data_IF_269713804217
#
_entry.id   IF_269713804217
#
_cell.length_a   1.000
_cell.length_b   1.000
_cell.length_c   1.000
_cell.angle_alpha   90.00
_cell.angle_beta   90.00
_cell.angle_gamma   90.00
#
_symmetry.space_group_name_H-M   'P 1'
#
loop_
_entity.id
_entity.type
_entity.pdbx_description
1 polymer ?
#
# COMPACT_ATOMS: atom_id res chain seq x y z
N UNK A 1 -54.38 24.04 14.51
CA UNK A 1 -54.43 25.47 13.96
C UNK A 1 -53.15 26.14 13.96
N UNK A 2 -51.60 25.42 13.65
CA UNK A 2 -50.43 26.28 13.50
C UNK A 2 -50.25 26.20 11.81
N UNK A 3 -50.63 25.09 11.22
CA UNK A 3 -50.30 24.52 9.91
C UNK A 3 -51.00 25.54 8.69
N UNK A 4 -52.18 26.49 9.23
CA UNK A 4 -52.33 27.47 7.99
C UNK A 4 -52.13 28.55 8.07
N UNK A 5 -51.64 29.29 9.38
CA UNK A 5 -49.91 30.09 9.41
C UNK A 5 -48.89 30.08 8.63
N UNK A 6 -48.15 29.09 8.43
CA UNK A 6 -47.63 29.10 7.51
C UNK A 6 -47.68 29.34 6.43
N UNK A 7 -48.95 29.36 5.95
CA UNK A 7 -48.87 29.64 4.48
C UNK A 7 -49.32 30.82 4.19
N UNK A 8 -49.84 31.64 5.20
CA UNK A 8 -50.40 33.15 5.19
C UNK A 8 -49.35 34.12 5.52
N UNK A 9 -48.53 33.99 6.58
CA UNK A 9 -47.06 34.51 6.90
C UNK A 9 -45.81 34.48 5.56
N UNK A 10 -45.98 35.85 5.10
CA UNK A 10 -44.57 35.92 4.10
C UNK A 10 -43.22 35.36 4.53
N UNK A 11 -42.88 35.92 5.97
CA UNK A 11 -41.65 35.35 6.55
C UNK A 11 -40.95 34.08 6.67
N UNK A 12 -42.37 33.14 7.12
CA UNK A 12 -42.36 31.95 7.42
C UNK A 12 -41.91 30.93 5.73
N UNK A 13 -42.76 31.40 5.19
CA UNK A 13 -42.72 30.93 4.11
C UNK A 13 -40.96 30.78 3.11
N UNK A 14 -40.86 32.22 3.34
CA UNK A 14 -39.11 32.39 3.09
C UNK A 14 -38.22 31.62 3.63
N UNK A 15 -38.39 31.98 4.89
CA UNK A 15 -37.58 30.72 6.21
C UNK A 15 -37.49 29.25 5.12
N UNK A 16 -39.05 28.89 5.51
CA UNK A 16 -38.83 27.68 4.98
C UNK A 16 -38.08 27.04 3.71
N UNK A 17 -38.58 27.70 2.92
CA UNK A 17 -37.96 27.64 1.37
C UNK A 17 -36.05 27.72 1.73
N UNK A 18 -35.74 28.71 2.73
CA UNK A 18 -34.75 28.84 2.79
C UNK A 18 -33.68 27.78 3.83
N UNK A 19 -34.12 27.40 4.56
CA UNK A 19 -34.13 25.91 5.06
C UNK A 19 -34.04 24.55 4.31
N UNK A 20 -35.12 24.54 3.04
CA UNK A 20 -35.26 23.48 2.42
C UNK A 20 -33.79 23.58 1.44
N UNK A 21 -33.70 24.46 0.54
CA UNK A 21 -32.68 25.00 -0.16
C UNK A 21 -31.21 24.97 0.49
N UNK A 22 -31.04 25.22 1.56
CA UNK A 22 -29.63 25.11 2.56
C UNK A 22 -29.45 23.50 2.94
N UNK A 23 -30.31 23.04 3.21
CA UNK A 23 -30.45 21.07 3.28
C UNK A 23 -30.18 20.71 2.05
N UNK A 24 -31.17 20.82 0.83
CA UNK A 24 -30.16 20.58 0.02
C UNK A 24 -28.83 20.74 -0.94
N UNK A 25 -28.33 21.79 -0.72
CA UNK A 25 -27.50 22.28 -0.86
C UNK A 25 -26.31 21.25 -0.07
N UNK A 26 -26.47 21.14 1.34
CA UNK A 26 -25.88 20.37 2.02
C UNK A 26 -25.56 19.24 1.68
N UNK A 27 -26.61 18.49 1.37
CA UNK A 27 -26.64 16.93 0.50
C UNK A 27 -25.73 16.98 -0.48
N UNK A 28 -25.75 18.04 -1.69
CA UNK A 28 -25.29 18.34 -2.97
C UNK A 28 -23.72 18.55 -2.66
N UNK A 29 -23.47 19.38 -2.00
CA UNK A 29 -21.71 19.75 -1.56
C UNK A 29 -21.23 18.45 -1.09
N UNK A 30 -22.03 17.53 0.24
CA UNK A 30 -20.94 16.63 0.77
C UNK A 30 -21.43 15.12 -0.28
N UNK A 31 -22.15 15.23 -0.72
CA UNK A 31 -22.34 14.00 -1.98
C UNK A 31 -21.28 13.87 -2.94
N UNK A 32 -21.35 15.14 -3.48
CA UNK A 32 -20.61 15.42 -4.94
C UNK A 32 -19.93 16.75 -5.42
N UNK A 33 -20.13 17.99 -4.99
CA UNK A 33 -19.37 19.25 -4.65
C UNK A 33 -17.74 18.66 -4.19
N UNK A 34 -17.89 18.68 -2.87
CA UNK A 34 -16.62 17.88 -2.42
C UNK A 34 -15.68 17.10 -2.84
N UNK A 35 -16.31 15.73 -2.85
CA UNK A 35 -15.35 14.76 -3.80
C UNK A 35 -14.93 14.70 -5.40
N UNK A 36 -16.16 15.81 -5.98
CA UNK A 36 -15.50 15.99 -7.80
C UNK A 36 -14.74 16.89 -7.75
N UNK A 37 -15.01 18.30 -6.90
CA UNK A 37 -14.18 19.53 -7.28
C UNK A 37 -13.21 20.15 -6.10
N UNK A 38 -13.44 19.28 -4.86
CA UNK A 38 -12.83 20.34 -3.60
C UNK A 38 -11.73 19.10 -3.79
N UNK A 39 -12.05 18.39 -3.80
CA UNK A 39 -10.51 17.37 -3.58
C UNK A 39 -10.17 16.45 -4.73
N UNK A 40 -10.43 17.01 -5.77
CA UNK A 40 -9.25 16.43 -7.26
C UNK A 40 -8.83 18.18 -7.33
N UNK A 41 -7.98 19.36 -6.36
CA UNK A 41 -7.78 20.50 -6.76
C UNK A 41 -8.38 21.84 -7.79
N UNK A 42 -9.60 20.86 -8.39
CA UNK A 42 -10.38 22.47 -9.20
C UNK A 42 -11.06 22.92 -8.26
N UNK A 43 -10.39 23.85 -7.37
CA UNK A 43 -11.10 24.17 -6.47
C UNK A 43 -11.43 25.74 -6.50
N UNK A 44 -10.98 26.40 -7.27
CA UNK A 44 -11.75 27.31 -8.62
C UNK A 44 -13.18 27.39 -8.86
N UNK A 45 -13.58 25.74 -9.27
CA UNK A 45 -14.81 25.25 -9.84
C UNK A 45 -15.95 25.30 -8.68
N UNK A 46 -14.97 24.40 -7.68
CA UNK A 46 -16.34 24.34 -6.54
C UNK A 46 -16.62 25.75 -5.57
N UNK A 47 -15.48 26.52 -5.56
CA UNK A 47 -15.89 27.82 -4.79
C UNK A 47 -16.40 28.72 -5.60
N UNK A 48 -17.02 28.55 -7.17
CA UNK A 48 -17.92 29.37 -7.75
C UNK A 48 -19.17 28.86 -7.92
N UNK A 49 -19.55 27.54 -7.85
CA UNK A 49 -20.59 26.38 -7.87
C UNK A 49 -21.20 26.59 -6.19
N UNK A 50 -20.21 26.71 -5.32
CA UNK A 50 -20.69 27.27 -3.86
C UNK A 50 -21.20 28.70 -3.28
N UNK A 51 -20.59 29.97 -4.15
CA UNK A 51 -20.81 30.93 -4.19
C UNK A 51 -22.34 30.89 -4.88
N UNK A 52 -22.25 30.36 -6.40
CA UNK A 52 -23.83 30.24 -6.67
C UNK A 52 -24.90 29.47 -5.70
N UNK A 53 -24.59 28.51 -5.23
CA UNK A 53 -25.58 27.92 -4.44
C UNK A 53 -25.88 29.41 -2.94
N UNK A 54 -24.68 29.87 -2.23
CA UNK A 54 -25.42 30.59 -1.38
C UNK A 54 -26.29 32.17 -2.03
N UNK A 55 -25.88 32.43 -3.54
CA UNK A 55 -26.68 33.26 -3.77
C UNK A 55 -27.85 32.94 -3.70
N UNK A 56 -28.22 31.73 -4.56
CA UNK A 56 -29.46 31.10 -4.61
C UNK A 56 -30.73 30.69 -3.21
N UNK A 57 -29.80 30.72 -2.16
CA UNK A 57 -30.16 30.28 -0.78
C UNK A 57 -30.57 31.62 -0.36
N UNK A 58 -29.83 32.48 -0.45
CA UNK A 58 -30.27 34.10 -0.14
C UNK A 58 -31.20 34.84 -0.89
N UNK A 59 -30.92 35.21 -2.43
CA UNK A 59 -31.74 35.89 -3.24
C UNK A 59 -33.20 35.02 -3.96
N UNK A 60 -33.44 33.84 -3.81
CA UNK A 60 -34.25 33.49 -4.78
C UNK A 60 -35.46 32.94 -3.65
N UNK A 61 -35.66 32.95 -2.38
CA UNK A 61 -36.63 33.57 -1.33
C UNK A 61 -37.54 34.54 -1.73
N UNK A 62 -36.68 35.79 -1.89
CA UNK A 62 -36.40 37.08 -2.14
C UNK A 62 -37.48 37.59 -3.89
N UNK A 63 -36.65 37.57 -4.17
CA UNK A 63 -37.18 37.03 -5.99
C UNK A 63 -38.73 36.60 -5.76
N UNK A 64 -38.99 35.31 -5.29
CA UNK A 64 -40.53 34.79 -5.07
C UNK A 64 -41.13 35.44 -4.81
N UNK A 65 -40.84 36.81 -3.12
CA UNK A 65 -41.79 37.23 -2.79
C UNK A 65 -41.88 38.71 -4.04
N UNK A 66 -41.06 38.97 -5.03
CA UNK A 66 -41.45 40.10 -5.99
C UNK A 66 -42.80 39.75 -6.59
N UNK A 67 -42.95 38.65 -7.41
CA UNK A 67 -44.25 37.97 -7.55
C UNK A 67 -45.50 37.87 -7.27
N UNK A 68 -45.27 38.57 -5.60
CA UNK A 68 -46.70 38.25 -5.18
C UNK A 68 -47.46 39.58 -5.23
N UNK A 69 -48.97 39.15 -5.56
CA UNK A 69 -49.64 40.78 -5.74
C UNK A 69 -49.43 41.67 -4.54
N UNK A 70 -49.21 42.56 -4.57
CA UNK A 70 -49.23 43.82 -3.29
C UNK A 70 -50.85 43.68 -2.33
N UNK A 71 -50.35 43.43 -0.87
CA UNK A 71 -51.54 43.51 -0.41
C UNK A 71 -52.04 44.99 -0.53
N UNK A 72 -53.59 44.85 -0.69
CA UNK A 72 -54.29 45.79 -0.54
C UNK A 72 -54.06 46.74 0.48
N UNK A 73 -54.09 48.42 0.02
CA UNK A 73 -53.52 49.49 0.88
C UNK A 73 -54.43 49.63 2.15
N UNK A 74 -53.31 49.66 3.10
CA UNK A 74 -53.98 50.00 4.61
C UNK A 74 -54.85 51.07 4.50
N UNK A 75 -56.01 51.12 5.00
CA UNK A 75 -57.09 52.34 5.15
C UNK A 75 -56.03 53.23 6.12
N UNK A 76 -54.79 53.49 6.85
CA UNK A 76 -54.33 53.80 7.84
C UNK A 76 -53.20 54.03 7.14
N UNK A 77 -52.77 55.38 7.04
CA UNK A 77 -51.24 55.57 7.21
C UNK A 77 -50.30 54.63 7.82
N UNK A 78 -49.35 53.93 6.92
CA UNK A 78 -48.19 53.44 7.78
C UNK A 78 -47.73 53.94 8.90
N UNK A 79 -47.47 53.11 9.99
CA UNK A 79 -46.76 53.49 11.15
C UNK A 79 -44.87 54.21 10.33
N UNK A 80 -44.41 54.60 10.67
CA UNK A 80 -43.07 54.65 10.40
C UNK A 80 -42.47 53.06 10.10
N UNK A 81 -41.89 52.82 9.53
CA UNK A 81 -41.37 51.30 9.94
C UNK A 81 -39.54 51.56 9.24
N UNK A 82 -39.21 51.09 10.73
CA UNK A 82 -38.04 51.38 10.98
C UNK A 82 -36.94 50.71 9.99
N UNK A 83 -36.29 51.38 9.23
CA UNK A 83 -35.29 50.72 8.01
C UNK A 83 -35.20 49.46 8.17
N UNK A 84 -35.28 48.50 7.32
CA UNK A 84 -34.62 47.39 7.29
C UNK A 84 -33.18 47.30 7.46
N UNK A 85 -32.90 45.91 8.17
CA UNK A 85 -31.72 45.76 8.31
C UNK A 85 -31.05 45.09 7.01
N UNK A 86 -29.74 45.51 6.92
CA UNK A 86 -29.05 44.99 5.66
C UNK A 86 -29.82 43.39 5.35
N UNK A 87 -29.60 42.89 4.05
CA UNK A 87 -29.81 41.33 4.00
C UNK A 87 -29.60 40.04 4.46
N UNK A 88 -27.83 40.95 4.80
CA UNK A 88 -26.95 40.11 5.10
C UNK A 88 -26.88 39.88 6.77
N UNK A 89 -27.12 40.85 7.16
CA UNK A 89 -27.81 40.89 8.69
C UNK A 89 -28.86 40.09 9.19
N UNK A 90 -29.80 40.43 8.53
CA UNK A 90 -31.09 39.89 8.64
C UNK A 90 -30.79 37.93 8.65
N UNK A 91 -30.15 37.10 7.87
CA UNK A 91 -29.68 36.04 6.77
C UNK A 91 -28.23 35.53 7.89
N UNK A 92 -28.23 36.14 8.83
CA UNK A 92 -26.28 35.91 9.14
C UNK A 92 -26.77 34.49 10.05
N UNK A 93 -27.58 33.94 10.52
CA UNK A 93 -27.82 32.58 10.83
C UNK A 93 -27.97 31.50 9.55
N UNK A 94 -28.46 31.71 8.60
CA UNK A 94 -28.38 31.00 7.31
C UNK A 94 -27.16 31.18 6.55
N UNK A 95 -26.13 32.35 6.69
CA UNK A 95 -24.78 32.04 6.00
C UNK A 95 -23.88 31.63 6.99
N UNK A 96 -23.98 31.68 8.76
CA UNK A 96 -23.24 30.90 9.44
C UNK A 96 -23.15 28.83 9.13
N UNK A 97 -24.84 28.18 8.88
CA UNK A 97 -24.75 27.36 8.77
C UNK A 97 -24.49 27.00 7.18
N UNK A 98 -24.53 27.76 6.28
CA UNK A 98 -24.35 27.49 5.43
C UNK A 98 -22.93 26.95 5.21
N UNK A 99 -21.69 28.14 5.73
CA UNK A 99 -20.07 27.83 6.48
C UNK A 99 -19.65 26.38 7.10
N UNK A 100 -20.54 26.80 8.33
CA UNK A 100 -20.02 25.18 8.72
C UNK A 100 -21.09 24.06 8.13
N UNK A 101 -21.89 23.79 7.63
CA UNK A 101 -21.80 22.69 6.28
C UNK A 101 -20.62 22.48 5.70
N UNK A 102 -20.24 23.57 4.90
CA UNK A 102 -19.20 23.47 3.86
C UNK A 102 -18.30 22.97 4.56
N UNK A 103 -17.77 23.37 6.15
CA UNK A 103 -16.74 23.10 6.71
C UNK A 103 -16.71 22.00 7.06
N UNK A 104 -17.97 21.49 7.79
CA UNK A 104 -18.47 19.70 8.23
C UNK A 104 -18.21 18.73 6.95
N UNK A 105 -18.56 19.03 5.92
CA UNK A 105 -18.58 18.21 4.66
C UNK A 105 -16.78 17.90 4.34
N UNK A 106 -16.21 19.10 3.87
CA UNK A 106 -14.79 19.11 4.14
C UNK A 106 -13.88 18.39 5.04
N UNK A 107 -14.54 18.27 6.14
CA UNK A 107 -13.85 17.78 7.28
C UNK A 107 -14.44 16.15 6.65
N UNK A 108 -15.41 15.79 7.37
CA UNK A 108 -15.96 14.23 7.12
C UNK A 108 -15.05 13.80 5.96
N UNK A 109 -15.28 14.49 4.68
CA UNK A 109 -14.43 13.87 3.02
C UNK A 109 -13.21 13.60 3.47
N UNK A 110 -12.01 14.49 3.98
CA UNK A 110 -10.70 14.47 4.33
C UNK A 110 -10.29 13.39 5.30
N UNK A 111 -11.25 13.14 6.41
CA UNK A 111 -11.19 12.41 6.99
C UNK A 111 -11.52 10.62 6.57
N UNK A 112 -12.60 10.74 5.59
CA UNK A 112 -12.84 9.46 4.75
C UNK A 112 -11.34 9.31 4.11
N UNK A 113 -10.93 9.91 3.26
CA UNK A 113 -9.47 10.13 2.40
C UNK A 113 -8.36 9.33 3.56
N UNK A 114 -8.30 10.21 4.60
CA UNK A 114 -7.35 9.62 5.58
C UNK A 114 -6.97 8.43 5.49
N UNK A 115 -8.48 7.77 5.98
CA UNK A 115 -8.65 6.45 6.60
C UNK A 115 -8.81 5.69 5.63
N UNK A 116 -8.61 5.77 4.03
CA UNK A 116 -8.49 5.05 2.96
C UNK A 116 -7.37 4.99 2.78
N UNK A 117 -6.49 6.00 2.31
CA UNK A 117 -5.40 6.27 1.95
C UNK A 117 -4.22 5.24 3.39
N UNK A 118 -4.80 5.18 4.59
CA UNK A 118 -3.51 4.83 5.95
C UNK A 118 -4.37 3.03 5.75
N UNK A 119 -5.58 2.43 5.23
CA UNK A 119 -5.69 1.43 4.78
C UNK A 119 -5.03 0.94 3.31
N UNK A 120 -4.85 1.66 2.59
CA UNK A 120 -4.32 1.41 1.46
C UNK A 120 -2.76 0.76 1.71
N UNK A 121 -2.14 1.94 2.36
CA UNK A 121 -1.33 1.75 3.01
C UNK A 121 -0.66 0.81 3.93
N UNK A 122 -1.53 0.39 4.77
CA UNK A 122 -1.20 -0.68 5.35
C UNK A 122 -1.67 -1.82 4.55
N UNK A 123 -2.56 -2.27 4.06
CA UNK A 123 -2.56 -3.44 2.82
C UNK A 123 -1.62 -3.47 2.03
N UNK A 124 -0.95 -2.38 1.40
CA UNK A 124 0.45 -2.83 0.79
C UNK A 124 1.90 -2.92 1.67
N UNK A 125 1.72 -2.53 2.83
CA UNK A 125 3.03 -2.74 3.50
C UNK A 125 2.84 -4.25 4.22
N UNK A 126 1.21 -4.93 4.20
CA UNK A 126 0.98 -6.58 4.36
C UNK A 126 1.56 -7.19 3.11
N UNK A 127 0.67 -6.67 2.23
CA UNK A 127 1.47 -7.10 0.97
C UNK A 127 2.76 -7.54 0.64
N UNK A 128 3.79 -6.54 0.62
CA UNK A 128 4.98 -6.33 0.82
C UNK A 128 5.39 -7.54 1.85
N UNK A 129 5.25 -7.81 3.27
CA UNK A 129 5.60 -8.65 4.55
C UNK A 129 4.60 -9.88 3.56
N UNK A 130 3.92 -9.85 3.28
CA UNK A 130 3.80 -11.79 2.34
C UNK A 130 4.01 -12.00 1.35
N UNK A 131 4.52 -11.26 0.18
CA UNK A 131 5.58 -11.38 -0.76
C UNK A 131 6.96 -11.75 -0.28
N UNK A 132 7.43 -11.68 0.67
CA UNK A 132 8.75 -12.08 1.48
C UNK A 132 8.62 -12.95 2.00
N UNK A 133 7.89 -13.95 2.02
CA UNK A 133 7.27 -15.13 2.47
C UNK A 133 7.06 -16.31 0.91
N UNK A 134 7.60 -16.96 0.54
CA UNK A 134 7.82 -17.80 -0.65
C UNK A 134 6.77 -18.63 0.12
N UNK A 135 5.68 -18.54 -0.65
CA UNK A 135 4.12 -19.74 -0.31
C UNK A 135 4.98 -20.76 -0.52
N UNK A 136 5.20 -20.80 -2.10
CA UNK A 136 5.36 -22.55 -2.60
C UNK A 136 6.13 -22.93 -2.06
N UNK A 137 7.36 -22.32 -1.21
CA UNK A 137 8.50 -23.27 -0.63
C UNK A 137 7.97 -23.74 0.29
N UNK A 138 7.21 -22.73 1.27
CA UNK A 138 6.48 -23.25 2.58
C UNK A 138 5.63 -24.54 2.43
N UNK A 139 4.97 -24.82 1.61
CA UNK A 139 3.95 -25.69 1.44
C UNK A 139 4.99 -27.09 1.07
N UNK A 140 5.81 -26.99 -0.14
CA UNK A 140 6.47 -27.65 -0.35
C UNK A 140 7.58 -28.46 0.78
N UNK A 141 7.99 -27.52 1.32
CA UNK A 141 8.64 -28.34 2.87
C UNK A 141 7.60 -28.67 3.63
N UNK A 142 6.58 -28.11 4.45
CA UNK A 142 5.73 -28.95 4.83
C UNK A 142 4.87 -29.95 4.66
N UNK A 143 5.23 -30.54 3.23
CA UNK A 143 4.73 -31.66 2.42
C UNK A 143 6.36 -32.63 2.71
N UNK A 144 7.06 -32.17 2.55
CA UNK A 144 8.32 -33.03 2.75
C UNK A 144 8.50 -33.37 4.20
N UNK A 145 8.13 -32.60 5.41
CA UNK A 145 8.20 -33.06 6.62
C UNK A 145 7.12 -33.72 6.88
N UNK A 146 6.00 -33.94 5.85
CA UNK A 146 5.00 -34.74 6.58
C UNK A 146 5.27 -36.26 6.25
N UNK A 147 6.11 -35.79 4.69
CA UNK A 147 6.23 -37.67 4.54
C UNK A 147 7.51 -37.55 5.16
N UNK A 148 8.66 -36.95 5.63
CA UNK A 148 9.36 -37.68 6.90
C UNK A 148 8.74 -38.05 8.48
N UNK A 149 7.86 -37.33 8.47
CA UNK A 149 6.88 -37.89 9.89
C UNK A 149 6.34 -39.21 9.59
N UNK A 150 5.47 -39.54 8.47
CA UNK A 150 4.76 -40.50 7.79
C UNK A 150 5.84 -41.86 7.81
N UNK A 151 7.39 -41.73 7.55
CA UNK A 151 8.30 -42.43 7.55
C UNK A 151 9.16 -42.69 8.66
N UNK A 152 8.76 -42.05 9.82
CA UNK A 152 9.15 -42.01 11.31
C UNK A 152 10.75 -41.91 11.04
N UNK A 153 11.52 -40.47 9.94
CA UNK A 153 12.86 -40.43 9.33
C UNK A 153 12.90 -39.45 10.96
N UNK A 154 14.40 -39.81 11.48
CA UNK A 154 14.74 -39.40 12.45
C UNK A 154 15.44 -37.45 12.16
N UNK A 155 15.35 -37.34 10.72
CA UNK A 155 15.40 -35.72 10.69
C UNK A 155 14.26 -35.24 10.70
N UNK A 156 13.01 -35.19 10.40
CA UNK A 156 11.71 -34.55 11.05
C UNK A 156 11.92 -34.03 11.82
N UNK A 157 12.18 -33.83 13.22
CA UNK A 157 12.56 -32.87 13.88
C UNK A 157 13.42 -31.56 13.80
N UNK A 158 14.71 -31.95 13.12
CA UNK A 158 15.61 -31.09 12.48
C UNK A 158 15.26 -30.32 11.66
N UNK A 159 14.53 -30.77 10.96
CA UNK A 159 13.70 -30.10 9.14
C UNK A 159 12.60 -29.42 10.03
N UNK A 160 11.54 -29.21 11.20
CA UNK A 160 10.73 -28.43 11.42
C UNK A 160 11.89 -26.99 12.31
N UNK A 161 12.27 -27.62 13.16
CA UNK A 161 13.28 -26.26 13.87
C UNK A 161 14.06 -25.25 12.29
N UNK A 162 14.98 -26.25 11.73
CA UNK A 162 15.50 -25.62 10.36
C UNK A 162 14.22 -24.56 9.89
N UNK A 163 12.79 -24.62 9.79
CA UNK A 163 11.89 -24.03 8.60
C UNK A 163 11.73 -23.04 10.12
N UNK A 164 11.72 -23.37 11.43
CA UNK A 164 10.99 -22.32 12.21
C UNK A 164 12.17 -21.26 12.09
N UNK A 165 13.75 -21.83 12.28
CA UNK A 165 14.51 -20.37 12.16
C UNK A 165 14.75 -19.48 10.79
N UNK A 166 14.66 -20.77 9.69
CA UNK A 166 13.88 -20.08 8.70
C UNK A 166 13.06 -18.96 8.24
N UNK A 167 12.14 -19.06 9.16
CA UNK A 167 10.83 -18.05 9.32
C UNK A 167 11.00 -17.12 10.45
N UNK A 168 11.97 -17.25 11.22
CA UNK A 168 12.17 -15.91 12.28
C UNK A 168 13.35 -15.44 11.90
N UNK A 169 14.01 -15.60 10.66
CA UNK A 169 14.40 -14.38 10.26
C UNK A 169 13.85 -13.95 8.91
N UNK A 170 13.22 -14.33 8.67
CA UNK A 170 12.21 -13.30 7.34
C UNK A 170 11.03 -12.09 8.16
N UNK A 171 10.47 -12.94 9.28
CA UNK A 171 9.19 -11.81 10.22
C UNK A 171 10.11 -11.26 10.88
N UNK A 172 11.62 -10.98 11.36
CA UNK A 172 12.19 -10.58 12.36
C UNK A 172 13.36 -10.01 11.91
N UNK A 173 14.65 -11.00 11.27
CA UNK A 173 15.68 -9.97 10.83
C UNK A 173 15.96 -9.46 9.37
N UNK A 174 15.15 -9.95 8.26
CA UNK A 174 14.33 -8.97 7.00
C UNK A 174 13.94 -7.80 6.98
N UNK A 175 13.46 -7.42 8.30
CA UNK A 175 12.84 -6.00 8.59
C UNK A 175 13.74 -5.18 8.72
N UNK A 176 15.19 -5.36 8.96
CA UNK A 176 16.07 -4.56 9.48
C UNK A 176 16.51 -4.03 8.13
N UNK A 177 17.47 -2.75 8.66
CA UNK A 177 18.23 -2.19 7.42
C UNK A 177 19.37 -2.92 7.13
N UNK A 178 20.06 -3.32 8.47
CA UNK A 178 21.47 -4.38 7.86
C UNK A 178 21.49 -5.06 9.06
N UNK A 179 22.01 -6.53 8.62
CA UNK A 179 21.88 -7.59 9.95
C UNK A 179 23.42 -8.29 9.67
N UNK A 180 24.10 -8.92 10.68
CA UNK A 180 25.21 -9.99 10.84
C UNK A 180 25.59 -10.36 9.36
N UNK A 181 26.56 -10.49 8.89
CA UNK A 181 26.87 -11.54 7.61
C UNK A 181 26.79 -12.36 7.79
N UNK A 182 26.86 -12.88 9.18
CA UNK A 182 26.73 -14.46 9.61
C UNK A 182 25.44 -14.74 9.64
N UNK A 183 24.45 -13.81 10.12
CA UNK A 183 23.06 -14.18 9.73
C UNK A 183 22.40 -14.36 8.17
N UNK A 184 22.96 -13.84 7.97
CA UNK A 184 22.34 -14.02 6.24
C UNK A 184 23.06 -15.35 5.77
N UNK A 185 24.13 -15.64 6.07
CA UNK A 185 24.88 -16.96 5.60
C UNK A 185 24.56 -18.00 6.38
N UNK A 186 23.58 -18.30 7.55
CA UNK A 186 22.92 -19.02 8.21
C UNK A 186 21.75 -19.85 7.51
N UNK A 187 21.50 -18.39 7.50
CA UNK A 187 19.89 -18.50 6.51
C UNK A 187 19.56 -19.31 5.57
N UNK A 188 20.84 -18.50 4.26
CA UNK A 188 21.33 -18.82 3.07
C UNK A 188 21.18 -20.74 2.96
N UNK A 189 22.20 -21.03 4.43
CA UNK A 189 22.76 -22.44 4.61
C UNK A 189 21.87 -22.93 5.23
N UNK A 190 20.72 -22.47 6.09
CA UNK A 190 19.39 -23.36 6.28
C UNK A 190 18.37 -23.51 5.16
N UNK A 191 18.30 -22.28 4.33
CA UNK A 191 17.42 -22.34 2.83
C UNK A 191 18.06 -23.90 1.90
N UNK A 192 19.52 -23.65 1.85
CA UNK A 192 19.95 -25.16 1.10
C UNK A 192 19.72 -26.40 2.31
N UNK A 193 19.78 -26.54 2.95
CA UNK A 193 19.83 -27.90 3.54
C UNK A 193 18.23 -28.16 3.32
N UNK A 194 16.80 -27.28 3.78
CA UNK A 194 15.78 -27.56 3.68
C UNK A 194 15.05 -28.09 2.42
N UNK A 195 16.33 -26.84 1.26
CA UNK A 195 16.00 -27.43 -0.43
C UNK A 195 16.36 -29.12 -0.32
N UNK A 196 17.58 -29.16 0.10
CA UNK A 196 18.36 -30.59 -0.44
C UNK A 196 17.62 -31.87 0.63
N UNK A 197 17.42 -31.50 1.57
CA UNK A 197 15.87 -32.43 1.95
C UNK A 197 14.96 -32.57 1.22
N UNK A 198 14.28 -31.63 0.64
CA UNK A 198 13.47 -32.04 -0.21
C UNK A 198 13.35 -32.74 -1.63
N UNK A 199 14.94 -32.27 -2.26
CA UNK A 199 15.12 -32.40 -3.19
C UNK A 199 16.17 -34.14 -3.83
N UNK A 200 16.12 -34.63 -2.08
CA UNK A 200 16.98 -35.84 -2.11
C UNK A 200 18.08 -36.02 -3.39
N UNK A 201 18.10 -37.01 -4.04
CA UNK A 201 19.30 -37.41 -4.87
C UNK A 201 19.38 -36.79 -6.33
N UNK A 202 18.15 -36.47 -6.68
CA UNK A 202 18.36 -35.86 -7.98
C UNK A 202 18.74 -34.81 -8.29
N UNK A 203 19.89 -33.80 -7.59
CA UNK A 203 19.97 -32.06 -7.65
C UNK A 203 21.35 -32.84 -7.22
N UNK A 204 22.41 -32.24 -7.51
CA UNK A 204 23.85 -32.09 -7.21
C UNK A 204 24.01 -31.04 -6.71
N UNK A 205 23.21 -30.85 -5.13
CA UNK A 205 23.57 -29.55 -4.72
C UNK A 205 24.71 -29.12 -4.03
N UNK A 206 25.78 -27.89 -3.70
CA UNK A 206 26.85 -28.24 -3.40
C UNK A 206 26.92 -26.26 -2.36
N UNK A 207 27.23 -26.38 -1.31
CA UNK A 207 27.34 -25.02 -0.44
C UNK A 207 28.42 -24.38 0.33
N UNK A 208 29.20 -24.24 -0.09
CA UNK A 208 30.50 -23.70 0.62
C UNK A 208 30.59 -22.09 1.17
N UNK A 209 31.33 -21.93 2.12
CA UNK A 209 31.38 -21.24 2.95
C UNK A 209 32.65 -20.66 3.31
N UNK A 210 33.35 -19.74 2.57
CA UNK A 210 35.10 -19.94 3.08
C UNK A 210 35.34 -18.55 3.68
N UNK A 211 36.35 -18.34 4.78
CA UNK A 211 36.78 -17.00 5.59
C UNK A 211 35.66 -16.92 6.64
N UNK A 212 36.03 -15.84 7.13
CA UNK A 212 34.98 -15.25 9.03
C UNK A 212 34.40 -14.38 7.88
N UNK A 213 32.92 -14.37 8.87
CA UNK A 213 32.24 -13.00 8.53
C UNK A 213 32.41 -12.08 9.85
N UNK A 214 32.98 -11.97 10.84
CA UNK A 214 33.24 -11.33 11.59
C UNK A 214 32.50 -10.09 12.32
N UNK A 215 32.30 -9.36 12.61
CA UNK A 215 31.70 -8.06 12.85
C UNK A 215 30.56 -7.26 11.27
N UNK A 216 31.31 -8.08 10.37
CA UNK A 216 30.79 -7.02 9.03
C UNK A 216 29.40 -7.10 8.77
N UNK A 217 28.47 -5.99 8.21
CA UNK A 217 27.07 -6.44 8.10
C UNK A 217 26.58 -6.14 6.82
N UNK A 218 25.45 -6.99 5.98
CA UNK A 218 24.87 -6.97 5.03
C UNK A 218 23.33 -6.53 5.03
N UNK A 219 23.33 -5.49 3.78
CA UNK A 219 21.32 -5.68 3.45
C UNK A 219 20.70 -7.69 3.63
N UNK A 220 19.63 -7.37 4.42
CA UNK A 220 19.29 -8.70 4.45
C UNK A 220 18.46 -8.77 2.76
N UNK A 221 18.86 -10.41 2.75
CA UNK A 221 18.28 -10.91 1.56
C UNK A 221 18.89 -10.26 0.07
N UNK A 222 19.87 -9.90 0.30
CA UNK A 222 20.40 -9.49 -1.13
C UNK A 222 21.09 -10.89 -1.37
N UNK A 223 21.83 -11.49 -0.50
CA UNK A 223 22.50 -12.74 -0.66
C UNK A 223 22.05 -13.92 -1.61
N UNK A 224 20.79 -14.17 -0.38
CA UNK A 224 19.61 -14.91 -0.49
C UNK A 224 18.93 -14.73 -1.93
N UNK A 225 18.81 -13.68 -2.49
CA UNK A 225 17.65 -13.34 -3.99
C UNK A 225 18.10 -13.86 -4.90
N UNK A 226 19.74 -14.21 -5.15
CA UNK A 226 20.40 -14.74 -6.11
C UNK A 226 20.50 -16.64 -5.76
N UNK A 227 20.49 -16.75 -4.45
CA UNK A 227 20.71 -18.34 -4.16
C UNK A 227 19.28 -19.28 -4.54
N UNK A 228 17.95 -18.19 -3.83
CA UNK A 228 16.95 -18.67 -4.33
C UNK A 228 16.44 -18.69 -5.99
N UNK A 229 16.64 -17.92 -6.68
CA UNK A 229 17.00 -17.35 -7.86
C UNK A 229 17.52 -19.16 -8.75
N UNK A 230 18.82 -19.25 -8.14
CA UNK A 230 19.23 -20.44 -8.85
C UNK A 230 18.65 -21.71 -8.08
N UNK A 231 17.67 -22.07 -7.51
CA UNK A 231 17.00 -23.23 -6.77
C UNK A 231 15.79 -23.27 -7.62
N UNK A 232 15.19 -22.22 -7.77
CA UNK A 232 14.15 -22.27 -8.79
C UNK A 232 14.03 -22.10 -10.19
N UNK A 233 15.48 -22.42 -10.75
CA UNK A 233 15.59 -22.37 -12.27
C UNK A 233 16.18 -23.52 -12.34
N UNK A 234 17.13 -24.30 -11.01
CA UNK A 234 18.09 -25.35 -11.44
C UNK A 234 17.93 -26.22 -10.87
N UNK A 235 16.68 -26.33 -9.77
CA UNK A 235 16.53 -28.30 -9.14
C UNK A 235 15.08 -28.34 -9.59
N UNK A 236 14.97 -29.07 -10.55
CA UNK A 236 13.99 -30.11 -10.62
C UNK A 236 13.98 -31.68 -10.53
N UNK A 237 12.93 -31.94 -9.74
CA UNK A 237 13.16 -34.00 -9.19
C UNK A 237 12.96 -34.68 -10.50
N UNK A 238 12.53 -34.12 -11.72
CA UNK A 238 12.42 -34.70 -12.99
C UNK A 238 13.85 -34.87 -13.88
N UNK A 239 14.55 -33.64 -13.77
CA UNK A 239 15.84 -33.79 -14.61
C UNK A 239 17.00 -33.78 -13.75
N UNK A 240 18.28 -34.43 -13.62
CA UNK A 240 19.46 -34.13 -13.40
C UNK A 240 19.98 -32.62 -13.08
N UNK A 241 19.99 -32.37 -11.83
CA UNK A 241 19.98 -30.53 -11.84
C UNK A 241 21.46 -30.40 -11.01
N UNK A 242 21.97 -29.18 -11.24
CA UNK A 242 22.94 -28.71 -10.95
C UNK A 242 22.88 -27.75 -10.13
N UNK A 243 23.36 -27.28 -8.38
CA UNK A 243 23.14 -25.93 -7.89
C UNK A 243 24.78 -26.06 -7.54
N UNK A 244 25.35 -24.83 -7.72
CA UNK A 244 26.71 -24.30 -6.86
C UNK A 244 26.69 -23.40 -6.40
N UNK A 245 26.75 -23.34 -4.91
CA UNK A 245 26.77 -22.33 -4.26
C UNK A 245 28.35 -22.09 -2.96
N UNK A 246 28.94 -20.84 -3.49
CA UNK A 246 30.04 -20.51 -2.77
C UNK A 246 30.46 -19.40 -2.50
N UNK A 247 30.22 -18.47 -1.49
CA UNK A 247 30.24 -17.66 -0.57
C UNK A 247 32.41 -17.68 0.29
N UNK A 248 32.47 -16.28 -0.20
CA UNK A 248 34.13 -15.98 0.13
C UNK A 248 34.08 -14.72 0.83
N UNK A 249 34.50 -14.67 2.13
CA UNK A 249 34.88 -13.29 3.06
C UNK A 249 36.53 -13.19 3.26
N UNK A 250 36.79 -12.02 2.29
CA UNK A 250 38.23 -11.72 2.57
C UNK A 250 37.97 -10.26 2.96
N UNK A 251 38.93 -10.13 4.20
CA UNK A 251 38.98 -8.53 4.95
C UNK A 251 37.23 -8.24 5.21
N UNK A 252 36.95 -7.34 4.28
CA UNK A 252 35.29 -6.34 4.25
C UNK A 252 34.96 -6.41 3.43
N UNK A 253 35.20 -7.55 2.26
CA UNK A 253 34.60 -8.21 0.95
C UNK A 253 33.65 -9.41 1.28
N UNK A 254 32.40 -9.74 1.03
CA UNK A 254 32.12 -10.62 0.45
C UNK A 254 31.73 -10.70 -0.82
N UNK A 255 32.36 -12.21 -1.45
CA UNK A 255 32.30 -12.74 -2.82
C UNK A 255 31.20 -14.13 -2.98
N UNK A 256 30.37 -13.67 -3.56
CA UNK A 256 28.88 -14.64 -3.85
C UNK A 256 29.35 -15.15 -5.23
N UNK A 257 29.28 -16.39 -5.09
CA UNK A 257 29.68 -17.26 -6.81
C UNK A 257 28.34 -18.46 -7.41
N UNK A 258 27.81 -18.33 -7.47
CA UNK A 258 26.21 -18.73 -7.31
C UNK A 258 25.77 -19.60 -9.25
N UNK A 259 25.57 -20.48 -9.63
CA UNK A 259 25.39 -21.62 -10.23
C UNK A 259 24.80 -22.53 -10.54
N UNK A 260 23.70 -22.54 -11.66
CA UNK A 260 22.67 -23.71 -11.75
C UNK A 260 22.74 -23.74 -13.34
N UNK A 261 22.48 -25.38 -13.73
CA UNK A 261 22.08 -26.01 -14.68
C UNK A 261 20.27 -25.28 -15.29
N UNK A 262 19.97 -24.69 -15.99
CA UNK A 262 18.97 -24.30 -16.49
C UNK A 262 18.30 -26.27 -16.70
N UNK A 263 16.71 -26.16 -15.64
CA UNK A 263 15.64 -27.28 -16.19
C UNK A 263 15.11 -26.72 -16.68
N UNK A 264 13.82 -27.25 -17.75
CA UNK A 264 13.35 -26.94 -18.47
C UNK A 264 11.85 -26.48 -17.24
N UNK A 265 11.35 -25.29 -16.73
CA UNK A 265 9.87 -24.95 -16.09
C UNK A 265 9.00 -25.01 -17.16
N UNK A 266 8.27 -25.85 -16.54
CA UNK A 266 6.61 -26.47 -17.10
C UNK A 266 5.75 -25.31 -17.28
N UNK A 267 6.08 -23.76 -16.33
CA UNK A 267 5.49 -22.72 -16.28
C UNK A 267 6.29 -21.56 -16.58
N UNK A 268 6.43 -20.36 -17.90
CA UNK A 268 6.72 -19.85 -17.53
C UNK A 268 6.09 -18.60 -17.06
N UNK A 269 6.84 -18.52 -15.51
CA UNK A 269 6.50 -17.68 -14.77
C UNK A 269 6.25 -16.30 -14.78
N UNK A 270 5.43 -15.50 -15.48
CA UNK A 270 5.77 -14.31 -16.14
C UNK A 270 6.60 -13.30 -15.06
N UNK A 271 7.26 -13.93 -14.08
CA UNK A 271 7.87 -12.48 -12.75
C UNK A 271 9.30 -12.84 -12.54
N UNK A 272 10.11 -14.02 -13.17
CA UNK A 272 11.42 -14.50 -13.04
C UNK A 272 12.39 -13.19 -12.79
N UNK A 273 12.56 -12.46 -14.37
CA UNK A 273 12.73 -11.08 -13.84
C UNK A 273 12.92 -10.19 -13.24
N UNK A 274 11.92 -9.91 -12.26
CA UNK A 274 11.19 -8.90 -11.36
C UNK A 274 12.51 -9.03 -10.32
N UNK A 275 12.09 -10.00 -9.56
CA UNK A 275 13.25 -10.57 -8.73
C UNK A 275 14.80 -10.05 -8.93
N UNK A 276 15.45 -10.53 -9.61
CA UNK A 276 16.81 -10.43 -9.91
C UNK A 276 16.77 -9.04 -9.93
N UNK A 277 15.96 -8.02 -10.83
CA UNK A 277 15.78 -6.31 -11.23
C UNK A 277 15.76 -5.91 -9.74
N UNK A 278 14.88 -6.21 -9.17
CA UNK A 278 14.76 -5.48 -7.76
C UNK A 278 15.94 -5.36 -6.64
N UNK A 279 16.32 -6.71 -6.73
CA UNK A 279 17.63 -6.87 -6.28
C UNK A 279 18.90 -6.33 -6.98
N UNK A 280 18.93 -6.23 -7.84
CA UNK A 280 20.06 -5.28 -8.92
C UNK A 280 19.83 -3.89 -8.28
N UNK A 281 18.91 -2.93 -8.40
CA UNK A 281 18.51 -1.96 -8.45
C UNK A 281 18.65 -1.58 -6.66
N UNK A 282 18.52 -2.42 -5.73
CA UNK A 282 18.92 -2.11 -3.86
C UNK A 282 19.86 -2.39 -3.86
N UNK A 283 21.11 -2.83 -4.88
CA UNK A 283 22.42 -3.09 -4.93
C UNK A 283 23.10 -1.50 -5.29
N UNK A 284 22.04 -1.08 -6.17
CA UNK A 284 22.99 0.34 -6.59
C UNK A 284 22.62 1.03 -5.56
N UNK A 285 20.98 1.09 -4.70
CA UNK A 285 21.06 2.15 -3.75
C UNK A 285 21.91 2.11 -2.79
N UNK A 286 21.99 0.65 -1.90
CA UNK A 286 22.35 0.76 -1.03
C UNK A 286 23.76 0.65 -1.09
N UNK A 287 24.83 -0.12 -1.83
CA UNK A 287 26.11 -0.48 -2.11
C UNK A 287 26.69 0.57 -3.52
N UNK A 288 26.58 1.91 -3.07
CA UNK A 288 26.86 2.64 -4.61
C UNK A 288 28.65 2.80 -4.62
N UNK A 289 28.39 2.33 -5.45
CA UNK A 289 30.08 1.81 -6.63
C UNK A 289 30.86 1.04 -5.49
N UNK A 290 29.96 0.43 -4.37
CA UNK A 290 30.89 -0.62 -3.58
C UNK A 290 30.27 -2.14 -3.83
N UNK A 291 29.85 -2.45 -4.99
CA UNK A 291 29.91 -3.84 -5.52
C UNK A 291 29.78 -4.03 -7.05
N UNK A 292 30.55 -5.38 -7.23
CA UNK A 292 30.36 -5.24 -8.64
C UNK A 292 29.18 -6.66 -9.12
N UNK A 293 28.22 -6.60 -9.82
CA UNK A 293 27.51 -7.80 -10.10
C UNK A 293 27.40 -8.45 -11.69
N UNK A 294 27.94 -9.53 -11.96
CA UNK A 294 28.10 -9.97 -12.81
C UNK A 294 27.08 -11.33 -13.21
N UNK A 295 25.95 -11.21 -14.55
CA UNK A 295 25.11 -12.07 -14.80
C UNK A 295 25.62 -13.05 -16.03
N UNK A 296 25.55 -14.56 -15.88
CA UNK A 296 25.94 -15.21 -17.27
C UNK A 296 24.55 -15.75 -17.48
N UNK A 297 23.88 -15.52 -18.27
CA UNK A 297 22.73 -16.27 -18.66
C UNK A 297 22.49 -16.76 -20.06
N UNK A 298 23.10 -18.20 -20.01
CA UNK A 298 22.65 -19.55 -21.51
C UNK A 298 21.83 -19.87 -21.53
N UNK A 299 21.67 -20.24 -22.84
CA UNK A 299 20.67 -21.76 -22.60
C UNK A 299 20.54 -22.78 -21.66
N UNK A 300 21.44 -23.39 -21.37
CA UNK A 300 21.76 -23.99 -20.41
C UNK A 300 22.15 -23.73 -18.54
N UNK A 301 22.74 -22.61 -18.95
CA UNK A 301 23.36 -22.34 -17.51
C UNK A 301 22.62 -21.11 -17.27
N UNK A 302 23.25 -20.91 -15.60
CA UNK A 302 22.55 -19.28 -14.97
C UNK A 302 23.74 -19.43 -14.03
N UNK A 303 24.73 -18.17 -14.09
CA UNK A 303 25.72 -17.63 -12.94
C UNK A 303 26.17 -16.52 -13.03
N UNK A 304 25.93 -16.47 -11.37
CA UNK A 304 26.20 -14.49 -10.72
C UNK A 304 27.04 -15.07 -9.75
N UNK A 305 27.71 -13.66 -10.33
CA UNK A 305 29.14 -13.47 -9.94
C UNK A 305 28.64 -11.94 -9.08
N UNK A 306 28.77 -11.79 -7.58
CA UNK A 306 28.84 -10.58 -6.79
C UNK A 306 29.82 -10.66 -5.85
N UNK A 307 30.36 -9.50 -6.12
CA UNK A 307 31.56 -9.22 -5.03
C UNK A 307 30.90 -7.43 -4.28
N UNK A 308 30.55 -7.46 -2.93
CA UNK A 308 30.01 -6.38 -2.24
C UNK A 308 30.98 -5.98 -0.91
N UNK A 309 31.65 -5.10 -1.30
CA UNK A 309 32.50 -4.06 -0.03
C UNK A 309 31.50 -3.72 1.05
N UNK A 310 31.61 -4.14 2.45
CA UNK A 310 30.68 -4.44 3.66
C UNK A 310 31.45 -3.46 4.56
#
# INVERSE_FOLDING_TARGET
>A
MQFDQLWTSPHELKNLLSWVLLIGFSYLNHLWLVPAFYLERKRFRYFLLAGLGLAAILWLPEALNWFRPAAPLPAVPAPEVPPKPALVLENSHVFLLFVVSILVSIAYQAQIRLKETEQQRLQAELSHLKAQIQPHFLFNTLNSIYALALRKDGRTADTIVQLSEFLRYVIRDAQQNLVPLEKEMAYIRNYFGLQQSRLRDTVNARFELTGACGQLQIAPLILFSFVENAFKHGASPDEESEVDIRATVVDNEVSLCVFNKKVKVDTPSAHTGIGIENTRQRLKLLYPERHTLKIIDTETEYKVQLNVLL
#
